data_IF_093240547751
#
_entry.id   IF_093240547751
#
_cell.length_a   1.000
_cell.length_b   1.000
_cell.length_c   1.000
_cell.angle_alpha   90.00
_cell.angle_beta   90.00
_cell.angle_gamma   90.00
#
_symmetry.space_group_name_H-M   'P 1'
#
loop_
_entity.id
_entity.type
_entity.pdbx_description
1 polymer ?
#
# COMPACT_ATOMS: atom_id res chain seq x y z
N UNK A 1 -48.45 -34.08 -22.81
CA UNK A 1 -47.69 -32.94 -22.74
C UNK A 1 -46.12 -32.93 -22.09
N UNK A 2 -45.09 -32.49 -22.94
CA UNK A 2 -43.68 -32.85 -22.92
C UNK A 2 -43.27 -31.38 -22.38
N UNK A 3 -43.04 -30.33 -21.15
CA UNK A 3 -42.60 -29.25 -21.71
C UNK A 3 -40.84 -29.00 -21.21
N UNK A 4 -40.37 -29.08 -22.25
CA UNK A 4 -38.95 -29.07 -22.31
C UNK A 4 -38.20 -27.66 -21.88
N UNK A 5 -38.47 -26.97 -20.32
CA UNK A 5 -37.76 -25.70 -20.03
C UNK A 5 -36.14 -25.75 -19.97
N UNK A 6 -36.05 -24.98 -21.60
CA UNK A 6 -34.74 -24.60 -21.52
C UNK A 6 -34.13 -23.45 -21.16
N UNK A 7 -32.92 -23.72 -19.88
CA UNK A 7 -32.46 -23.27 -19.10
C UNK A 7 -31.52 -22.28 -20.10
N UNK A 8 -31.66 -21.29 -19.97
CA UNK A 8 -30.69 -20.00 -21.25
C UNK A 8 -29.71 -19.63 -19.80
N UNK A 9 -28.31 -20.07 -19.13
CA UNK A 9 -27.90 -19.78 -18.56
C UNK A 9 -27.27 -18.55 -19.54
N UNK A 10 -27.53 -17.23 -19.30
CA UNK A 10 -27.18 -16.21 -19.51
C UNK A 10 -25.65 -15.62 -18.61
N UNK A 11 -24.35 -16.39 -19.20
CA UNK A 11 -23.17 -15.95 -18.87
C UNK A 11 -23.31 -14.37 -18.77
N UNK A 12 -23.12 -14.08 -17.20
CA UNK A 12 -22.59 -12.74 -16.90
C UNK A 12 -21.34 -12.06 -17.00
N UNK A 13 -20.76 -12.46 -18.17
CA UNK A 13 -19.79 -11.33 -18.18
C UNK A 13 -19.40 -10.55 -17.30
N UNK A 14 -19.10 -10.15 -16.12
CA UNK A 14 -18.53 -9.52 -15.51
C UNK A 14 -17.28 -8.80 -15.27
N UNK A 15 -17.86 -7.70 -16.60
CA UNK A 15 -17.03 -6.37 -16.94
C UNK A 15 -16.37 -5.86 -15.54
N UNK A 16 -15.26 -6.42 -15.04
CA UNK A 16 -14.58 -5.64 -14.23
C UNK A 16 -14.28 -4.45 -14.32
N UNK A 17 -14.87 -2.90 -13.59
CA UNK A 17 -14.97 -1.95 -13.66
C UNK A 17 -12.86 -1.49 -13.92
N UNK A 18 -12.61 -1.44 -14.80
CA UNK A 18 -11.16 -1.31 -15.08
C UNK A 18 -10.62 0.41 -13.85
N UNK A 19 -10.17 -0.23 -12.98
CA UNK A 19 -9.50 0.60 -11.98
C UNK A 19 -9.05 1.75 -12.33
N UNK A 20 -10.21 3.23 -11.94
CA UNK A 20 -9.83 4.05 -12.30
C UNK A 20 -8.51 4.55 -11.56
N UNK A 21 -7.73 5.23 -12.30
CA UNK A 21 -6.44 5.89 -11.78
C UNK A 21 -6.70 6.54 -10.50
N UNK A 22 -6.21 6.36 -9.42
CA UNK A 22 -6.60 7.01 -8.53
C UNK A 22 -5.28 8.09 -8.47
N UNK A 23 -5.68 9.74 -8.74
CA UNK A 23 -4.70 10.79 -9.02
C UNK A 23 -4.41 11.16 -7.22
N UNK A 24 -3.11 11.65 -7.35
CA UNK A 24 -2.13 12.31 -5.98
C UNK A 24 -3.50 13.48 -5.57
N UNK A 25 -3.71 13.72 -4.34
CA UNK A 25 -5.31 14.83 -4.42
C UNK A 25 -3.91 16.05 -4.10
N UNK A 26 -4.21 17.03 -4.46
CA UNK A 26 -3.37 18.47 -4.57
C UNK A 26 -3.51 18.71 -3.03
N UNK A 27 -4.26 18.46 -2.16
CA UNK A 27 -3.46 18.49 -0.77
C UNK A 27 -2.47 17.64 -0.32
N UNK A 28 -1.93 16.46 -1.15
CA UNK A 28 -0.64 16.29 -0.91
C UNK A 28 0.66 16.63 -1.34
N UNK A 29 0.70 17.73 -1.99
CA UNK A 29 1.60 18.70 -2.73
C UNK A 29 1.86 19.37 -1.25
N UNK A 30 3.22 19.34 -0.04
CA UNK A 30 3.35 19.75 0.97
C UNK A 30 3.56 19.47 1.82
N UNK A 31 2.45 18.00 2.53
CA UNK A 31 2.48 17.58 3.21
C UNK A 31 3.23 16.37 3.40
N UNK A 32 3.63 16.01 2.24
CA UNK A 32 4.54 14.09 2.76
C UNK A 32 6.29 14.71 1.93
N UNK A 33 7.07 14.07 2.74
CA UNK A 33 8.56 13.99 2.22
C UNK A 33 8.41 13.09 0.98
N UNK A 34 9.76 13.10 0.13
CA UNK A 34 9.31 12.53 -0.94
C UNK A 34 11.18 11.94 -1.24
N UNK A 35 10.56 10.40 -2.04
CA UNK A 35 12.13 9.83 -2.42
C UNK A 35 11.43 9.35 -3.22
N UNK A 36 12.72 9.24 -4.61
CA UNK A 36 12.55 8.47 -5.66
C UNK A 36 12.95 6.65 -5.41
N UNK A 37 12.51 6.09 -5.81
CA UNK A 37 13.16 4.78 -6.25
C UNK A 37 14.47 4.32 -6.25
N UNK A 38 15.61 3.70 -6.30
CA UNK A 38 16.86 3.28 -6.97
C UNK A 38 17.27 3.38 -8.66
N UNK A 39 15.97 2.86 -9.13
CA UNK A 39 15.88 3.12 -10.77
C UNK A 39 15.30 4.44 -11.27
N UNK A 40 14.49 5.14 -10.41
CA UNK A 40 13.87 6.50 -10.41
C UNK A 40 12.64 6.05 -11.22
N UNK A 41 12.10 4.96 -11.10
CA UNK A 41 10.40 4.69 -12.02
C UNK A 41 9.60 5.03 -11.05
N UNK A 42 9.78 5.15 -9.90
CA UNK A 42 8.52 5.10 -8.77
C UNK A 42 9.35 6.65 -7.76
N UNK A 43 8.53 7.05 -7.39
CA UNK A 43 7.97 8.38 -6.20
C UNK A 43 7.35 7.48 -5.19
N UNK A 44 8.24 7.93 -3.75
CA UNK A 44 7.12 7.13 -2.66
C UNK A 44 7.38 8.67 -2.22
N UNK A 45 6.02 8.60 -1.64
CA UNK A 45 5.45 9.84 -0.87
C UNK A 45 5.18 9.28 0.50
N UNK A 46 5.98 10.39 1.29
CA UNK A 46 5.53 9.55 2.97
C UNK A 46 5.33 10.45 3.93
N UNK A 47 4.67 10.79 5.29
CA UNK A 47 4.91 11.51 6.35
C UNK A 47 4.47 10.79 7.50
N UNK A 48 4.80 11.08 8.59
CA UNK A 48 5.01 10.89 9.70
C UNK A 48 4.42 11.72 10.85
N UNK A 49 2.89 11.25 11.15
CA UNK A 49 1.94 12.17 12.03
C UNK A 49 2.59 11.80 13.63
N UNK A 50 2.48 12.70 14.40
CA UNK A 50 2.56 12.41 16.00
C UNK A 50 1.27 11.75 16.51
N UNK A 51 1.38 10.69 17.41
CA UNK A 51 0.36 10.06 18.09
C UNK A 51 -0.08 10.72 19.08
N UNK A 52 -0.95 11.71 19.82
CA UNK A 52 -0.67 12.57 20.86
C UNK A 52 -0.81 11.40 22.21
N UNK A 53 -0.90 9.91 21.74
CA UNK A 53 -0.90 9.36 23.41
C UNK A 53 -0.06 7.97 23.31
N UNK A 54 1.24 8.28 22.77
CA UNK A 54 1.91 7.64 22.16
C UNK A 54 3.98 8.39 22.23
N UNK A 55 4.41 7.85 22.24
CA UNK A 55 5.99 8.14 21.43
C UNK A 55 5.96 7.89 20.02
N UNK A 56 5.14 6.93 19.80
CA UNK A 56 5.21 6.18 18.36
C UNK A 56 4.42 7.27 17.62
N UNK A 57 4.66 7.32 15.96
CA UNK A 57 4.40 7.89 14.90
C UNK A 57 3.54 6.96 13.98
N UNK A 58 2.54 7.82 13.67
CA UNK A 58 1.69 7.65 12.49
C UNK A 58 2.21 7.50 11.06
N UNK A 59 3.03 6.48 10.36
CA UNK A 59 2.82 6.50 8.89
C UNK A 59 1.93 6.36 7.64
N UNK A 60 2.23 7.45 7.16
CA UNK A 60 1.00 7.48 5.60
C UNK A 60 2.02 7.33 4.99
N UNK A 61 1.23 6.82 3.95
CA UNK A 61 2.78 6.30 2.53
C UNK A 61 1.78 6.18 1.63
N UNK A 62 1.66 6.88 0.00
CA UNK A 62 1.35 6.10 -1.24
C UNK A 62 2.99 6.33 -2.07
N UNK A 63 2.93 5.40 -3.18
CA UNK A 63 3.90 5.16 -4.54
C UNK A 63 3.33 5.74 -5.74
N UNK A 64 4.06 6.40 -6.92
CA UNK A 64 3.11 6.85 -8.03
C UNK A 64 4.58 6.17 -8.67
N UNK A 65 3.91 5.91 -10.37
CA UNK A 65 5.30 5.61 -11.32
C UNK A 65 5.26 7.18 -11.98
N UNK A 66 4.07 7.43 -11.99
CA UNK A 66 4.54 8.74 -12.50
C UNK A 66 3.64 10.10 -11.85
N UNK A 67 3.54 11.60 -12.30
CA UNK A 67 2.66 12.33 -11.23
C UNK A 67 1.41 11.91 -11.42
N UNK A 68 0.95 11.22 -11.81
CA UNK A 68 -1.39 11.04 -11.90
C UNK A 68 -1.14 9.45 -11.41
N UNK A 69 -0.18 8.44 -11.14
CA UNK A 69 -1.21 7.31 -11.11
C UNK A 69 -0.05 6.29 -9.98
N UNK A 70 -1.52 6.72 -8.77
CA UNK A 70 -1.12 5.88 -7.72
C UNK A 70 -0.82 4.13 -7.60
N UNK A 71 0.36 3.63 -7.64
CA UNK A 71 0.71 2.40 -7.92
C UNK A 71 -0.10 1.88 -6.49
N UNK A 72 0.18 2.63 -5.01
CA UNK A 72 0.35 1.79 -3.90
C UNK A 72 -0.28 2.86 -3.30
N UNK A 73 -1.46 2.73 -2.50
CA UNK A 73 -1.63 3.73 -0.97
C UNK A 73 -2.09 2.67 0.00
N UNK A 74 -1.46 3.27 1.00
CA UNK A 74 -1.49 3.06 2.87
C UNK A 74 -2.93 2.89 2.70
N UNK A 75 -3.65 1.53 2.95
CA UNK A 75 -5.39 1.46 3.49
C UNK A 75 -5.35 1.86 4.46
N UNK A 76 -4.62 1.65 5.82
CA UNK A 76 -4.86 2.30 7.05
C UNK A 76 -3.73 3.07 7.78
N UNK A 77 -3.37 4.11 8.25
CA UNK A 77 -2.05 4.37 8.69
C UNK A 77 -1.34 3.16 10.15
N UNK A 78 -0.08 3.08 9.45
CA UNK A 78 0.94 2.25 10.17
C UNK A 78 1.55 3.18 11.54
N UNK A 79 2.20 2.23 12.65
CA UNK A 79 2.75 2.57 13.54
C UNK A 79 4.34 1.99 13.17
N UNK A 80 4.94 3.10 12.71
CA UNK A 80 6.41 2.80 11.83
C UNK A 80 7.32 3.85 12.43
N UNK A 81 8.38 3.11 12.73
CA UNK A 81 9.58 4.14 12.66
C UNK A 81 9.93 4.81 11.54
N UNK A 82 10.36 3.72 10.53
CA UNK A 82 10.93 3.94 9.15
C UNK A 82 10.26 3.43 8.00
N UNK A 83 10.28 4.33 7.08
CA UNK A 83 10.27 3.45 5.23
C UNK A 83 11.52 3.97 4.54
N UNK A 84 11.90 3.20 3.67
CA UNK A 84 12.64 3.04 2.68
C UNK A 84 12.88 2.04 1.81
N UNK A 85 13.63 2.72 0.46
CA UNK A 85 13.97 1.64 -0.64
C UNK A 85 14.86 0.84 -0.48
N UNK A 86 14.88 -0.87 -0.90
CA UNK A 86 15.51 -1.52 -0.91
C UNK A 86 16.19 -1.38 -2.53
N UNK A 87 17.10 -1.88 -3.13
CA UNK A 87 17.77 -1.42 -4.18
C UNK A 87 16.98 -2.46 -5.31
N UNK A 88 16.03 -3.04 -4.85
CA UNK A 88 15.53 -4.16 -5.90
C UNK A 88 14.05 -3.28 -6.05
N UNK A 89 13.82 -1.86 -5.96
CA UNK A 89 12.31 -1.46 -5.57
C UNK A 89 11.06 -1.81 -4.94
N UNK A 90 11.74 -3.02 -3.84
CA UNK A 90 10.84 -2.95 -2.55
C UNK A 90 10.83 -1.76 -1.71
N UNK A 91 9.84 -1.46 -1.50
CA UNK A 91 9.15 -1.19 -0.16
C UNK A 91 9.63 -1.42 1.21
N UNK A 92 10.63 -0.97 2.37
CA UNK A 92 10.80 -1.84 3.48
C UNK A 92 9.73 -0.42 4.51
N UNK A 93 8.71 -1.32 5.37
CA UNK A 93 8.73 -0.14 6.62
C UNK A 93 8.96 -0.95 7.56
N UNK A 94 9.72 -0.59 8.72
CA UNK A 94 10.47 -1.03 10.12
C UNK A 94 9.15 -0.49 11.37
N UNK A 95 8.24 -1.59 11.45
CA UNK A 95 7.03 -1.16 12.70
C UNK A 95 7.88 -0.83 14.05
N UNK A 96 6.97 0.06 14.79
CA UNK A 96 7.81 -0.18 16.42
C UNK A 96 7.47 -1.22 17.02
N UNK A 97 8.63 -1.85 17.69
CA UNK A 97 8.46 -2.98 17.98
C UNK A 97 7.02 -3.07 19.36
N UNK A 98 6.58 -2.18 19.89
CA UNK A 98 5.47 -2.17 20.48
C UNK A 98 3.85 -2.52 19.76
N UNK A 99 4.50 -2.60 18.66
CA UNK A 99 3.14 -3.10 17.72
C UNK A 99 3.27 -4.39 16.91
N UNK A 100 4.45 -5.22 16.79
CA UNK A 100 4.45 -6.52 16.56
C UNK A 100 4.00 -7.42 17.99
N UNK A 101 4.39 -6.48 19.35
CA UNK A 101 3.99 -7.42 20.53
C UNK A 101 2.48 -7.10 20.75
N UNK A 102 1.67 -6.18 20.48
CA UNK A 102 0.39 -6.22 20.66
C UNK A 102 -0.22 -7.51 19.39
N UNK A 103 0.13 -7.41 18.32
CA UNK A 103 -0.33 -8.11 17.13
C UNK A 103 -0.33 -9.67 17.46
N UNK A 104 1.23 -10.18 17.71
CA UNK A 104 1.39 -11.70 17.75
C UNK A 104 1.12 -12.41 19.12
N UNK A 105 1.16 -11.30 20.13
CA UNK A 105 0.91 -12.35 21.79
C UNK A 105 1.89 -13.02 22.08
N UNK A 106 3.20 -13.19 21.13
CA UNK A 106 4.12 -14.07 21.87
C UNK A 106 5.53 -13.55 21.46
N UNK A 107 6.50 -13.54 22.51
CA UNK A 107 8.12 -13.74 22.41
C UNK A 107 9.02 -14.40 21.22
N UNK A 108 7.79 -14.63 20.05
CA UNK A 108 8.81 -15.46 19.27
C UNK A 108 9.82 -14.24 18.25
N UNK A 109 10.71 -14.35 18.05
CA UNK A 109 11.90 -13.93 17.44
C UNK A 109 11.27 -14.12 15.95
N UNK A 110 10.49 -13.36 15.64
CA UNK A 110 10.51 -13.89 13.80
C UNK A 110 11.26 -12.60 13.23
N UNK A 111 12.47 -13.35 12.67
CA UNK A 111 13.48 -12.49 12.11
C UNK A 111 12.79 -11.29 11.14
N UNK A 112 11.79 -11.37 10.82
CA UNK A 112 11.22 -10.16 9.74
C UNK A 112 10.48 -9.10 10.78
N UNK A 113 11.24 -7.93 11.60
CA UNK A 113 10.90 -6.88 12.26
C UNK A 113 10.83 -5.92 11.09
N UNK A 114 10.00 -5.83 9.55
CA UNK A 114 10.48 -5.76 8.18
C UNK A 114 8.48 -5.88 7.59
N UNK A 115 7.96 -5.07 7.19
CA UNK A 115 7.16 -4.70 6.15
C UNK A 115 7.25 -4.96 5.04
N UNK A 116 7.79 -5.76 3.99
CA UNK A 116 7.91 -5.83 2.59
C UNK A 116 6.99 -5.90 1.92
N UNK A 117 6.84 -4.44 0.87
CA UNK A 117 6.14 -4.42 -0.07
C UNK A 117 6.60 -4.04 -1.47
N UNK A 118 6.70 -5.02 -2.54
CA UNK A 118 7.15 -5.39 -3.89
C UNK A 118 6.35 -3.93 -4.62
N UNK A 119 7.06 -3.67 -5.40
CA UNK A 119 6.37 -2.56 -5.97
C UNK A 119 6.92 -2.86 -7.70
N UNK A 120 6.07 -2.83 -8.56
CA UNK A 120 5.82 -3.51 -10.12
C UNK A 120 5.15 -2.88 -10.27
N UNK A 121 5.31 -2.63 -12.03
CA UNK A 121 4.55 -1.80 -12.87
C UNK A 121 3.26 -2.36 -13.09
N UNK A 122 2.21 -1.62 -13.43
CA UNK A 122 1.03 -2.08 -13.37
C UNK A 122 1.43 -2.22 -15.56
N UNK A 123 1.69 -3.59 -16.07
CA UNK A 123 1.63 -4.10 -16.86
C UNK A 123 -0.17 -3.44 -17.55
N UNK A 124 -0.29 -2.67 -18.79
CA UNK A 124 -1.67 -2.64 -19.48
C UNK A 124 -1.77 -4.24 -20.05
#
# INVERSE_FOLDING_TARGET
MKTLISVIILFLMSCQPAAKPSYPDKDMEGKYSRKLSPDHQFTLFYNYEENSFSPVKWLSYYVTETKTSILKKEKTKILADTIYWRPDNVLVIIPYREVIKAQTGEDEKSDDDHILIPIKKTTE
#
